data_IF_110445197911
#
_entry.id   IF_110445197911
#
_cell.length_a   1.000
_cell.length_b   1.000
_cell.length_c   1.000
_cell.angle_alpha   90.00
_cell.angle_beta   90.00
_cell.angle_gamma   90.00
#
_symmetry.space_group_name_H-M   'P 1'
#
loop_
_entity.id
_entity.type
_entity.pdbx_description
1 polymer ?
#
# COMPACT_ATOMS: atom_id res chain seq x y z
N UNK A 1 -14.86 -23.29 -40.59
CA UNK A 1 -14.82 -22.89 -39.00
C UNK A 1 -15.97 -22.97 -38.44
N UNK A 2 -16.05 -23.96 -37.56
CA UNK A 2 -17.75 -24.23 -36.94
C UNK A 2 -17.05 -23.24 -35.43
N UNK A 3 -17.54 -22.55 -35.63
CA UNK A 3 -18.22 -21.41 -33.96
C UNK A 3 -18.44 -22.34 -32.84
N UNK A 4 -16.98 -22.25 -32.04
CA UNK A 4 -17.61 -23.46 -30.72
C UNK A 4 -18.14 -22.89 -30.20
N UNK A 5 -19.32 -23.16 -29.64
CA UNK A 5 -20.96 -22.66 -29.00
C UNK A 5 -20.20 -21.89 -27.47
N UNK A 6 -20.25 -20.34 -27.54
CA UNK A 6 -20.07 -20.28 -26.02
C UNK A 6 -21.09 -20.92 -25.13
N UNK A 7 -19.89 -21.41 -23.67
CA UNK A 7 -20.17 -22.14 -22.70
C UNK A 7 -20.56 -23.54 -23.30
N UNK A 8 -19.16 -24.51 -23.58
CA UNK A 8 -19.02 -25.61 -24.00
C UNK A 8 -19.64 -26.48 -23.00
N UNK A 9 -19.49 -26.03 -21.39
CA UNK A 9 -19.30 -26.89 -20.35
C UNK A 9 -20.82 -26.81 -19.64
N UNK A 10 -21.58 -26.53 -19.97
CA UNK A 10 -23.06 -26.37 -19.38
C UNK A 10 -23.93 -28.06 -20.20
N UNK A 11 -24.77 -28.06 -19.03
CA UNK A 11 -25.30 -29.37 -19.53
C UNK A 11 -26.61 -28.37 -20.00
N UNK A 12 -27.55 -29.19 -20.84
CA UNK A 12 -28.57 -28.76 -21.78
C UNK A 12 -29.38 -27.96 -20.73
N UNK A 13 -29.62 -28.65 -19.64
CA UNK A 13 -30.66 -27.71 -18.72
C UNK A 13 -30.03 -26.30 -18.01
N UNK A 14 -29.02 -26.29 -17.88
CA UNK A 14 -28.53 -24.76 -17.75
C UNK A 14 -28.34 -24.23 -18.35
N UNK A 15 -27.99 -24.55 -19.90
CA UNK A 15 -28.19 -23.44 -20.96
C UNK A 15 -29.50 -23.08 -21.00
N UNK A 16 -30.60 -24.16 -20.93
CA UNK A 16 -32.34 -23.78 -21.18
C UNK A 16 -32.10 -22.57 -20.10
N UNK A 17 -31.93 -22.95 -18.90
CA UNK A 17 -32.29 -21.88 -17.70
C UNK A 17 -31.39 -20.54 -17.85
N UNK A 18 -29.67 -20.71 -18.31
CA UNK A 18 -29.49 -19.04 -19.01
C UNK A 18 -29.67 -18.30 -19.89
N UNK A 19 -30.70 -19.06 -21.08
CA UNK A 19 -31.64 -18.53 -21.83
C UNK A 19 -32.89 -17.81 -21.55
N UNK A 20 -33.57 -18.46 -20.70
CA UNK A 20 -34.55 -17.63 -20.35
C UNK A 20 -34.42 -17.05 -18.75
N UNK A 21 -33.43 -16.68 -18.71
CA UNK A 21 -32.78 -15.23 -17.81
C UNK A 21 -32.48 -14.26 -18.84
N UNK A 22 -32.37 -14.48 -19.79
CA UNK A 22 -32.21 -13.36 -20.76
C UNK A 22 -33.49 -13.21 -21.76
N UNK A 23 -34.50 -12.02 -21.15
CA UNK A 23 -36.05 -12.02 -21.89
C UNK A 23 -35.19 -10.84 -23.14
N UNK A 24 -35.00 -11.47 -24.45
CA UNK A 24 -35.94 -10.42 -25.27
C UNK A 24 -37.28 -10.47 -25.57
N UNK A 25 -38.30 -9.46 -24.97
CA UNK A 25 -39.55 -9.08 -25.27
C UNK A 25 -39.80 -8.31 -24.22
N UNK A 26 -39.63 -6.84 -23.97
CA UNK A 26 -40.19 -6.07 -23.09
C UNK A 26 -41.37 -5.49 -23.91
N UNK A 27 -41.94 -6.03 -25.61
CA UNK A 27 -42.70 -5.48 -25.69
C UNK A 27 -44.67 -5.82 -25.63
N UNK A 28 -44.64 -7.06 -25.36
CA UNK A 28 -45.90 -7.81 -25.63
C UNK A 28 -46.54 -7.51 -24.20
N UNK A 29 -46.07 -7.42 -22.55
CA UNK A 29 -46.75 -7.18 -21.90
C UNK A 29 -47.17 -5.91 -21.92
N UNK A 30 -47.02 -4.72 -22.34
CA UNK A 30 -47.74 -3.68 -22.35
C UNK A 30 -48.91 -3.39 -22.68
N UNK A 31 -50.01 -4.42 -24.11
CA UNK A 31 -50.49 -4.85 -24.60
C UNK A 31 -51.76 -4.98 -24.02
N UNK A 32 -52.04 -5.88 -22.85
CA UNK A 32 -53.29 -6.69 -22.43
C UNK A 32 -53.59 -5.98 -21.09
N UNK A 33 -54.88 -5.02 -21.13
CA UNK A 33 -55.27 -4.34 -19.95
C UNK A 33 -56.06 -5.41 -19.36
N UNK A 34 -55.46 -6.20 -18.27
CA UNK A 34 -56.19 -7.06 -17.33
C UNK A 34 -55.97 -6.42 -15.87
N UNK A 35 -57.54 -5.99 -15.19
CA UNK A 35 -57.93 -5.64 -14.02
C UNK A 35 -56.60 -5.93 -13.21
N UNK A 36 -56.06 -4.73 -12.61
CA UNK A 36 -55.23 -4.29 -11.66
C UNK A 36 -55.18 -5.21 -10.64
N UNK A 37 -56.15 -5.58 -9.81
CA UNK A 37 -56.80 -6.64 -9.03
C UNK A 37 -56.07 -8.18 -9.53
N UNK A 38 -56.62 -8.52 -10.53
CA UNK A 38 -56.15 -9.61 -10.75
C UNK A 38 -54.88 -9.70 -11.16
N UNK A 39 -54.37 -8.84 -12.02
CA UNK A 39 -52.84 -9.04 -12.36
C UNK A 39 -51.40 -8.69 -10.82
N UNK A 40 -52.39 -7.88 -9.87
CA UNK A 40 -51.59 -8.16 -8.66
C UNK A 40 -51.73 -9.16 -7.69
N UNK A 41 -52.81 -10.51 -8.15
CA UNK A 41 -52.49 -11.52 -7.51
C UNK A 41 -51.95 -12.35 -8.43
N UNK A 42 -51.93 -12.45 -9.65
CA UNK A 42 -51.03 -13.26 -10.41
C UNK A 42 -49.78 -12.86 -10.39
N UNK A 43 -49.51 -11.45 -9.87
CA UNK A 43 -47.60 -11.57 -10.17
C UNK A 43 -47.52 -11.83 -8.71
N UNK A 44 -47.61 -11.38 -7.66
CA UNK A 44 -47.52 -12.06 -6.31
C UNK A 44 -47.11 -13.53 -6.69
N UNK A 45 -48.09 -14.61 -6.72
CA UNK A 45 -48.25 -15.55 -7.37
C UNK A 45 -47.38 -16.67 -8.21
N UNK A 46 -46.84 -15.85 -9.22
CA UNK A 46 -45.90 -16.27 -10.38
C UNK A 46 -44.53 -15.65 -9.53
N UNK A 47 -44.59 -14.35 -9.76
CA UNK A 47 -42.92 -13.77 -9.04
C UNK A 47 -42.43 -14.43 -7.71
N UNK A 48 -43.54 -14.91 -6.56
CA UNK A 48 -42.68 -15.69 -5.80
C UNK A 48 -42.37 -17.47 -6.04
N UNK A 49 -42.83 -17.65 -7.00
CA UNK A 49 -42.62 -19.10 -7.50
C UNK A 49 -41.70 -19.71 -8.98
N UNK A 50 -41.00 -18.63 -9.74
CA UNK A 50 -40.05 -17.88 -10.10
C UNK A 50 -39.02 -17.74 -9.74
N UNK A 51 -38.95 -16.85 -8.62
CA UNK A 51 -37.87 -16.24 -8.07
C UNK A 51 -37.22 -17.48 -6.67
N UNK A 52 -38.06 -18.24 -6.05
CA UNK A 52 -37.97 -19.37 -5.53
C UNK A 52 -37.10 -21.12 -5.98
N UNK A 53 -37.81 -20.38 -7.07
CA UNK A 53 -36.76 -21.70 -8.31
C UNK A 53 -35.82 -20.87 -8.43
N UNK A 54 -35.09 -19.80 -9.17
CA UNK A 54 -34.13 -19.42 -9.24
C UNK A 54 -33.16 -19.24 -8.07
N UNK A 55 -33.89 -19.01 -7.07
CA UNK A 55 -32.88 -18.57 -5.77
C UNK A 55 -32.16 -20.47 -5.50
N UNK A 56 -32.82 -21.60 -5.79
CA UNK A 56 -32.73 -23.05 -5.55
C UNK A 56 -31.68 -23.32 -6.44
N UNK A 57 -31.55 -23.06 -8.00
CA UNK A 57 -30.71 -22.97 -8.64
C UNK A 57 -29.66 -22.06 -8.84
N UNK A 58 -29.44 -20.78 -8.42
CA UNK A 58 -28.53 -19.89 -8.50
C UNK A 58 -27.40 -20.59 -6.88
N UNK A 59 -28.21 -20.68 -6.07
CA UNK A 59 -27.43 -21.27 -4.83
C UNK A 59 -26.73 -21.99 -5.27
N UNK A 60 -26.81 -23.31 -5.97
CA UNK A 60 -26.08 -24.45 -6.44
C UNK A 60 -24.62 -24.08 -7.71
N UNK A 61 -25.26 -23.25 -8.62
CA UNK A 61 -24.19 -22.50 -9.60
C UNK A 61 -22.78 -21.45 -8.80
N UNK A 62 -23.66 -20.67 -7.36
CA UNK A 62 -22.55 -20.10 -6.50
C UNK A 62 -21.74 -21.16 -5.69
N UNK A 63 -22.46 -21.88 -5.11
CA UNK A 63 -22.04 -23.15 -4.54
C UNK A 63 -20.97 -23.94 -5.37
N UNK A 64 -20.99 -24.08 -6.22
CA UNK A 64 -20.13 -25.11 -7.15
C UNK A 64 -18.63 -24.47 -7.09
N UNK A 65 -18.09 -25.06 -6.33
CA UNK A 65 -16.67 -24.83 -5.98
C UNK A 65 -16.47 -25.20 -7.45
N UNK A 66 -15.78 -24.21 -7.93
CA UNK A 66 -14.75 -24.50 -9.25
C UNK A 66 -13.30 -24.78 -8.94
N UNK A 67 -13.17 -26.41 -9.49
CA UNK A 67 -11.76 -26.88 -9.34
C UNK A 67 -10.68 -26.23 -9.68
N UNK A 68 -9.90 -25.70 -8.33
CA UNK A 68 -8.76 -24.87 -8.53
C UNK A 68 -7.98 -25.90 -8.81
N UNK A 69 -7.73 -26.03 -10.27
CA UNK A 69 -6.65 -26.35 -10.67
C UNK A 69 -5.20 -25.79 -9.82
N UNK A 70 -4.82 -26.91 -8.86
CA UNK A 70 -3.49 -26.50 -8.31
C UNK A 70 -2.30 -26.28 -9.32
N UNK A 71 -2.11 -25.11 -9.52
CA UNK A 71 -1.27 -24.58 -10.36
C UNK A 71 0.24 -24.96 -10.12
N UNK A 72 1.16 -25.22 -10.39
CA UNK A 72 2.17 -25.89 -10.10
C UNK A 72 3.02 -24.75 -9.35
N UNK A 73 3.90 -24.79 -8.11
CA UNK A 73 4.31 -23.52 -7.24
C UNK A 73 5.27 -22.51 -8.36
N UNK A 74 4.64 -21.74 -8.56
CA UNK A 74 5.67 -20.80 -9.50
C UNK A 74 6.74 -21.08 -9.10
N UNK A 75 7.89 -21.66 -9.91
CA UNK A 75 9.19 -21.77 -9.65
C UNK A 75 9.88 -20.15 -10.13
N UNK A 76 10.79 -20.17 -9.55
CA UNK A 76 11.53 -18.77 -9.63
C UNK A 76 12.28 -18.85 -10.53
N UNK A 77 11.46 -18.06 -12.02
CA UNK A 77 12.17 -18.90 -13.49
C UNK A 77 13.90 -18.48 -13.63
N UNK A 78 13.93 -16.88 -12.80
CA UNK A 78 15.42 -16.28 -12.77
C UNK A 78 16.19 -16.09 -11.48
N UNK A 79 16.40 -17.17 -10.67
CA UNK A 79 16.87 -16.97 -9.28
C UNK A 79 17.57 -17.02 -9.15
N UNK A 80 18.27 -15.64 -8.12
CA UNK A 80 19.49 -15.71 -7.50
C UNK A 80 19.57 -15.82 -5.90
N UNK A 81 20.95 -16.21 -5.50
CA UNK A 81 21.25 -15.94 -4.35
C UNK A 81 21.37 -14.85 -3.68
N UNK A 82 21.11 -14.20 -3.14
CA UNK A 82 21.29 -12.58 -2.39
C UNK A 82 22.00 -13.05 -0.96
N UNK A 83 22.39 -12.34 -0.14
CA UNK A 83 23.02 -12.20 1.76
C UNK A 83 23.10 -10.42 1.50
N UNK A 84 22.24 -9.99 2.26
CA UNK A 84 22.83 -8.45 2.85
C UNK A 84 21.78 -8.66 4.68
N UNK A 85 22.57 -7.81 5.68
CA UNK A 85 21.72 -7.42 6.58
C UNK A 85 20.80 -6.73 6.42
N UNK A 86 19.48 -6.81 7.41
CA UNK A 86 18.46 -5.94 7.55
C UNK A 86 18.09 -5.89 9.24
N UNK A 87 18.31 -4.86 9.18
CA UNK A 87 18.06 -4.73 10.96
C UNK A 87 18.72 -5.13 12.03
N UNK A 88 20.03 -5.69 11.15
CA UNK A 88 21.23 -6.34 12.24
C UNK A 88 21.43 -7.36 11.81
N UNK A 89 20.39 -7.97 11.16
CA UNK A 89 20.42 -9.56 11.21
C UNK A 89 20.93 -10.29 9.96
N UNK A 90 21.73 -10.83 9.15
CA UNK A 90 22.24 -11.60 7.76
C UNK A 90 20.75 -11.96 7.63
N UNK A 91 20.34 -11.75 6.31
CA UNK A 91 19.25 -13.07 5.28
C UNK A 91 19.94 -12.91 4.30
N UNK A 92 19.46 -14.64 4.36
CA UNK A 92 19.84 -15.13 2.99
C UNK A 92 18.93 -15.55 1.79
N UNK A 93 18.77 -15.76 0.81
CA UNK A 93 17.52 -15.73 0.09
C UNK A 93 17.55 -16.08 -1.24
N UNK A 94 16.57 -17.11 -2.07
CA UNK A 94 16.42 -17.23 -3.53
C UNK A 94 15.38 -15.90 -3.47
N UNK A 95 15.81 -14.93 -4.45
CA UNK A 95 14.95 -14.29 -4.86
C UNK A 95 14.67 -14.30 -6.67
N UNK A 96 13.65 -13.82 -7.42
CA UNK A 96 13.46 -13.40 -8.65
C UNK A 96 14.36 -11.84 -8.72
N UNK A 97 15.40 -12.42 -9.88
CA UNK A 97 16.70 -11.51 -10.47
C UNK A 97 16.14 -9.86 -10.41
N UNK A 98 14.21 -9.53 -11.01
CA UNK A 98 13.94 -8.61 -10.98
C UNK A 98 12.82 -8.16 -9.70
N UNK A 99 12.98 -8.83 -8.77
CA UNK A 99 12.55 -8.37 -7.40
C UNK A 99 12.93 -7.30 -6.72
N UNK A 100 12.34 -5.97 -6.56
CA UNK A 100 12.73 -5.05 -5.56
C UNK A 100 13.08 -5.33 -4.39
N UNK A 101 14.12 -4.20 -3.80
CA UNK A 101 14.06 -4.67 -2.33
C UNK A 101 13.10 -4.42 -1.49
N UNK A 102 11.93 -3.63 -2.15
CA UNK A 102 10.58 -3.21 -1.24
C UNK A 102 10.01 -4.64 -1.68
N UNK A 103 9.61 -5.51 -2.36
CA UNK A 103 8.88 -6.59 -2.24
C UNK A 103 9.60 -7.75 -1.58
N UNK A 104 10.99 -7.39 -1.65
CA UNK A 104 12.02 -8.34 -1.31
C UNK A 104 11.68 -8.69 0.47
N UNK A 105 11.62 -7.12 0.79
CA UNK A 105 11.86 -7.05 2.59
C UNK A 105 9.90 -7.66 2.86
N UNK A 106 8.95 -6.77 1.95
CA UNK A 106 7.84 -6.88 2.57
C UNK A 106 7.15 -8.64 2.32
N UNK A 107 7.52 -9.17 0.93
CA UNK A 107 6.75 -10.49 0.36
C UNK A 107 7.56 -11.43 1.13
N UNK A 108 9.09 -11.29 0.88
CA UNK A 108 9.73 -12.72 1.14
C UNK A 108 10.55 -12.94 2.68
N UNK A 109 10.50 -11.26 3.34
CA UNK A 109 11.13 -11.42 4.94
C UNK A 109 9.40 -10.70 5.99
N UNK A 110 8.24 -10.73 5.06
CA UNK A 110 7.31 -10.40 5.98
C UNK A 110 7.44 -9.07 7.32
N UNK A 111 8.78 -7.71 6.40
CA UNK A 111 8.86 -6.78 6.65
C UNK A 111 8.15 -5.93 6.45
N UNK A 112 6.84 -5.45 6.41
CA UNK A 112 5.67 -4.86 5.71
C UNK A 112 5.54 -3.51 6.36
N UNK A 113 6.25 -2.93 6.90
CA UNK A 113 6.61 -1.54 7.96
C UNK A 113 6.76 -0.61 6.03
N UNK A 114 7.68 -1.27 5.64
CA UNK A 114 8.11 -0.32 3.90
C UNK A 114 6.90 -0.47 3.01
N UNK A 115 5.99 0.38 2.51
CA UNK A 115 5.04 0.89 1.59
C UNK A 115 4.81 0.92 0.20
N UNK A 116 4.63 0.25 -0.03
CA UNK A 116 4.42 0.27 -1.84
C UNK A 116 3.14 1.01 -2.55
N UNK A 117 3.42 2.72 -2.43
CA UNK A 117 2.50 3.63 -3.08
C UNK A 117 2.02 3.70 -4.47
N UNK A 118 3.29 3.70 -4.93
CA UNK A 118 3.47 4.20 -6.54
C UNK A 118 4.35 2.93 -7.35
N UNK A 119 4.83 2.45 -6.87
CA UNK A 119 6.25 1.37 -7.60
C UNK A 119 7.03 2.08 -8.57
N UNK A 120 6.91 3.63 -8.78
CA UNK A 120 7.63 4.13 -10.09
C UNK A 120 8.69 5.05 -9.14
N UNK A 121 8.74 5.18 -7.99
CA UNK A 121 9.59 6.68 -7.38
C UNK A 121 8.92 7.84 -7.35
N UNK A 122 7.85 8.03 -7.21
CA UNK A 122 7.25 9.43 -6.92
C UNK A 122 6.70 9.92 -5.49
N UNK A 123 6.91 8.36 -4.72
CA UNK A 123 5.58 9.17 -3.43
C UNK A 123 6.70 8.85 -2.07
N UNK A 124 8.13 8.18 -2.10
CA UNK A 124 8.78 7.86 -1.04
C UNK A 124 8.27 7.14 0.07
N UNK A 125 6.83 6.40 -0.13
CA UNK A 125 6.85 5.92 1.09
C UNK A 125 7.12 4.44 1.18
N UNK A 126 7.93 4.02 0.23
CA UNK A 126 9.00 2.98 0.63
C UNK A 126 10.29 3.23 0.87
N UNK A 127 10.21 4.37 1.43
CA UNK A 127 12.20 4.66 1.58
C UNK A 127 12.95 3.70 2.80
N UNK A 128 13.84 3.25 2.48
CA UNK A 128 14.43 2.29 3.48
C UNK A 128 16.14 3.42 3.43
N UNK A 129 16.70 2.60 4.38
CA UNK A 129 18.39 3.49 4.47
C UNK A 129 18.88 2.18 4.26
N UNK A 130 20.03 2.29 3.22
CA UNK A 130 21.09 1.14 2.99
C UNK A 130 22.35 1.78 2.65
N UNK A 131 23.69 1.20 3.64
CA UNK A 131 24.43 2.12 4.09
C UNK A 131 24.67 3.29 4.25
N UNK A 132 23.86 3.62 5.36
CA UNK A 132 23.48 5.28 5.70
C UNK A 132 22.81 6.04 4.99
N UNK A 133 22.76 5.44 3.76
CA UNK A 133 21.62 6.66 2.62
C UNK A 133 20.29 6.34 2.10
N UNK A 134 19.23 7.34 2.43
CA UNK A 134 18.05 6.84 2.31
C UNK A 134 18.22 6.35 1.12
N UNK A 135 17.29 5.22 0.65
CA UNK A 135 16.77 5.00 -1.10
C UNK A 135 15.43 4.73 -1.19
N UNK A 136 15.19 4.71 -2.73
CA UNK A 136 13.26 4.37 -2.95
C UNK A 136 13.59 2.52 -2.81
N UNK A 137 13.40 1.90 -2.22
CA UNK A 137 13.46 -0.14 -2.50
C UNK A 137 12.61 -0.32 -3.32
N UNK A 138 11.50 0.57 -4.00
CA UNK A 138 10.84 0.10 -5.31
C UNK A 138 11.66 0.34 -6.11
N UNK A 139 12.90 1.53 -6.59
CA UNK A 139 13.44 1.71 -7.79
C UNK A 139 14.59 0.44 -7.46
N UNK A 140 15.15 -0.09 -6.26
CA UNK A 140 16.12 -0.49 -5.62
C UNK A 140 16.25 -2.21 -5.97
N UNK A 141 16.95 -2.82 -7.11
CA UNK A 141 16.59 -4.15 -7.05
C UNK A 141 17.54 -5.02 -5.61
N UNK A 142 16.58 -6.11 -5.12
CA UNK A 142 17.13 -6.77 -4.22
C UNK A 142 18.79 -7.17 -4.53
N UNK A 143 19.06 -7.90 -5.58
CA UNK A 143 20.39 -8.07 -6.09
C UNK A 143 21.40 -7.01 -6.26
N UNK A 144 21.06 -5.82 -6.27
CA UNK A 144 21.96 -4.80 -5.87
C UNK A 144 22.80 -4.62 -4.35
N UNK A 145 22.12 -5.41 -3.21
CA UNK A 145 21.81 -5.21 -2.08
C UNK A 145 22.68 -6.40 -1.41
N UNK A 146 23.33 -6.71 -2.06
CA UNK A 146 24.69 -7.95 -2.05
C UNK A 146 25.85 -7.19 -0.80
N UNK A 147 25.73 -7.72 0.52
CA UNK A 147 26.99 -7.60 1.70
C UNK A 147 26.09 -6.21 2.31
N UNK A 148 25.31 -5.71 1.57
CA UNK A 148 24.77 -4.13 2.37
C UNK A 148 24.11 -3.86 3.68
N UNK A 149 24.13 -3.22 4.32
CA UNK A 149 23.03 -3.16 5.71
C UNK A 149 21.93 -2.05 5.37
N UNK A 150 20.81 -2.79 5.17
CA UNK A 150 19.42 -1.90 5.43
C UNK A 150 18.23 -2.14 6.46
N UNK A 151 18.04 -0.71 6.60
CA UNK A 151 17.29 -0.56 7.51
C UNK A 151 15.93 -0.21 7.30
N UNK A 152 14.99 -1.08 7.66
CA UNK A 152 13.89 -0.59 7.59
C UNK A 152 13.08 0.63 9.03
N UNK A 153 11.76 0.61 9.13
CA UNK A 153 11.37 1.24 9.72
C UNK A 153 10.89 0.72 11.48
N UNK A 154 11.12 -0.42 10.88
CA UNK A 154 10.51 -2.02 12.43
C UNK A 154 12.26 -1.56 13.02
N UNK A 155 13.52 -1.79 12.48
CA UNK A 155 14.49 -1.71 12.71
C UNK A 155 15.26 -0.13 13.55
N UNK A 156 14.40 0.74 13.52
CA UNK A 156 14.56 2.18 14.34
C UNK A 156 15.07 1.88 15.58
N UNK A 157 13.19 0.96 15.86
CA UNK A 157 13.36 1.42 18.05
C UNK A 157 14.30 0.40 18.40
N UNK A 158 14.16 0.34 19.61
CA UNK A 158 15.36 -0.82 20.29
C UNK A 158 14.27 -1.59 21.39
N UNK A 159 13.75 -2.81 21.37
CA UNK A 159 12.88 -3.51 21.64
C UNK A 159 11.90 -2.68 21.63
N UNK A 160 11.33 -2.31 22.95
CA UNK A 160 9.92 -1.37 23.31
C UNK A 160 10.58 0.20 23.53
N UNK A 161 11.58 0.40 23.29
CA UNK A 161 12.01 2.26 22.92
C UNK A 161 12.18 2.90 21.80
N UNK A 162 11.26 3.49 21.20
CA UNK A 162 11.38 4.22 20.16
C UNK A 162 11.85 4.95 19.70
N UNK A 163 12.27 5.41 18.10
CA UNK A 163 13.39 6.09 17.90
C UNK A 163 13.09 7.21 18.35
N UNK A 164 13.93 8.40 18.55
CA UNK A 164 13.92 9.91 19.10
C UNK A 164 12.51 10.38 17.87
N UNK A 165 13.04 10.42 16.87
CA UNK A 165 12.30 10.46 15.41
C UNK A 165 10.83 10.10 15.41
N UNK A 166 10.47 8.72 15.95
CA UNK A 166 9.04 8.04 15.91
C UNK A 166 8.42 8.62 17.40
N UNK A 167 9.19 9.34 18.59
CA UNK A 167 8.64 9.69 19.17
C UNK A 167 7.89 11.11 19.33
N UNK A 168 8.73 11.88 18.12
CA UNK A 168 8.25 13.00 17.83
C UNK A 168 7.38 13.19 16.73
N UNK A 169 7.30 12.70 15.72
CA UNK A 169 6.57 12.19 14.87
C UNK A 169 5.09 11.52 15.85
N UNK A 170 4.89 11.13 16.85
CA UNK A 170 3.67 10.76 17.76
C UNK A 170 3.41 12.08 18.47
N UNK A 171 4.12 13.00 19.09
CA UNK A 171 3.90 14.11 19.95
C UNK A 171 3.87 15.49 18.99
N UNK A 172 4.19 15.44 17.82
CA UNK A 172 3.48 16.59 16.89
C UNK A 172 2.23 16.37 15.92
N UNK A 173 1.97 15.13 16.22
CA UNK A 173 0.84 14.04 15.24
C UNK A 173 0.99 14.59 13.59
N UNK A 174 2.30 13.83 13.61
CA UNK A 174 3.07 13.99 12.37
C UNK A 174 2.75 12.86 11.28
N UNK A 175 1.44 12.37 11.49
CA UNK A 175 0.73 11.03 10.56
C UNK A 175 -1.16 11.68 10.55
N UNK A 176 -1.50 10.38 9.99
CA UNK A 176 -2.91 10.43 10.37
C UNK A 176 -3.03 8.92 9.80
N UNK A 177 -3.27 8.57 8.42
CA UNK A 177 -3.57 7.36 8.05
C UNK A 177 -2.24 6.55 8.30
N UNK A 178 -1.29 6.85 8.73
CA UNK A 178 -0.06 6.07 8.97
C UNK A 178 0.94 5.37 7.25
N UNK A 179 0.03 5.59 6.67
CA UNK A 179 0.74 5.01 5.40
C UNK A 179 2.28 5.51 5.13
N UNK A 180 2.15 6.84 4.61
CA UNK A 180 3.77 7.36 3.96
C UNK A 180 4.47 7.46 5.82
N UNK A 181 4.36 7.67 6.81
CA UNK A 181 4.97 7.42 7.71
C UNK A 181 6.04 7.20 8.32
N UNK A 182 6.58 4.96 7.31
CA UNK A 182 7.63 4.64 7.33
C UNK A 182 8.76 5.36 6.37
N UNK A 183 8.03 5.97 5.13
CA UNK A 183 9.05 6.30 4.40
C UNK A 183 9.34 8.08 4.70
N UNK A 184 8.51 8.69 5.56
CA UNK A 184 8.58 9.96 6.13
C UNK A 184 9.42 9.93 7.28
N UNK A 185 9.82 8.58 8.40
CA UNK A 185 10.68 8.69 9.15
C UNK A 185 11.92 8.19 8.82
N UNK A 186 11.88 7.13 7.86
CA UNK A 186 13.52 6.82 6.94
C UNK A 186 14.07 7.59 7.26
N UNK A 187 13.35 8.59 6.40
CA UNK A 187 14.05 9.65 5.44
C UNK A 187 14.53 10.61 6.02
N UNK A 188 13.99 11.38 7.24
CA UNK A 188 14.15 12.13 8.38
C UNK A 188 15.05 11.53 9.07
N UNK A 189 15.22 9.81 9.40
CA UNK A 189 16.54 9.71 10.29
C UNK A 189 17.69 9.69 9.07
N UNK A 190 17.73 9.11 7.99
CA UNK A 190 19.26 9.77 6.70
C UNK A 190 19.56 11.19 7.17
N UNK A 191 18.29 12.41 6.76
CA UNK A 191 18.43 13.60 7.19
C UNK A 191 19.52 14.17 7.54
N UNK A 192 19.21 13.25 8.93
CA UNK A 192 20.57 14.23 9.81
C UNK A 192 21.59 13.90 9.49
N UNK A 193 21.94 12.70 9.03
CA UNK A 193 23.18 12.17 8.70
C UNK A 193 23.75 13.92 7.78
N UNK A 194 22.95 13.86 6.26
CA UNK A 194 23.10 14.54 5.19
C UNK A 194 23.63 16.01 5.85
N UNK A 195 22.30 16.11 6.68
CA UNK A 195 22.78 17.92 7.77
C UNK A 195 24.17 17.55 8.39
N UNK A 196 24.26 16.88 9.01
CA UNK A 196 25.62 16.20 9.84
C UNK A 196 26.99 16.56 8.95
N UNK A 197 26.46 16.15 7.70
CA UNK A 197 27.70 15.87 7.09
C UNK A 197 27.79 17.19 5.89
N UNK A 198 26.98 18.28 5.77
CA UNK A 198 27.42 19.53 5.29
C UNK A 198 26.56 19.06 2.98
N UNK A 199 25.83 18.05 3.47
CA UNK A 199 25.88 18.23 2.32
C UNK A 199 24.43 18.90 1.59
N UNK A 200 24.57 19.50 0.55
CA UNK A 200 23.88 20.68 -0.13
C UNK A 200 22.50 20.35 -0.41
N UNK A 201 21.45 21.04 -0.70
CA UNK A 201 20.10 20.91 -0.96
C UNK A 201 19.98 21.95 -2.11
N UNK A 202 19.02 21.77 -2.87
CA UNK A 202 18.31 23.17 -3.97
C UNK A 202 18.16 24.73 -2.98
N UNK A 203 17.83 24.95 -1.81
CA UNK A 203 17.51 25.94 -0.87
C UNK A 203 19.21 26.26 -0.48
N UNK A 204 20.28 25.84 -0.99
CA UNK A 204 21.53 25.97 -0.16
C UNK A 204 21.61 27.40 -1.13
N UNK A 205 22.00 28.65 -0.34
CA UNK A 205 22.27 29.20 -1.06
C UNK A 205 23.96 29.83 -1.85
N UNK A 206 24.59 29.21 -1.23
CA UNK A 206 26.22 29.16 -2.23
C UNK A 206 26.53 27.44 -1.89
N UNK A 207 26.93 27.27 -3.10
CA UNK A 207 26.88 25.46 -3.16
C UNK A 207 28.76 25.36 -3.10
N UNK A 208 29.12 26.36 -3.59
CA UNK A 208 30.92 26.66 -3.27
C UNK A 208 31.33 26.85 -1.75
N UNK A 209 30.57 27.46 -0.83
CA UNK A 209 30.62 27.53 0.25
C UNK A 209 30.54 25.72 1.46
N UNK A 210 31.70 25.52 1.38
CA UNK A 210 31.57 23.58 1.67
C UNK A 210 31.08 23.96 3.46
N UNK A 211 29.76 24.19 4.11
CA UNK A 211 29.49 23.45 5.47
C UNK A 211 29.65 22.93 5.86
N UNK A 212 30.41 22.86 7.09
CA UNK A 212 30.42 21.37 8.23
C UNK A 212 29.71 20.64 8.78
N UNK A 213 28.48 21.79 8.70
CA UNK A 213 27.01 21.25 8.88
C UNK A 213 25.79 21.99 8.25
N UNK A 214 24.84 21.51 8.20
CA UNK A 214 23.96 22.40 7.85
C UNK A 214 22.67 22.18 9.15
N UNK A 215 22.34 23.78 9.08
CA UNK A 215 21.07 23.66 10.06
C UNK A 215 20.13 23.59 9.25
N UNK A 216 18.81 22.78 10.13
CA UNK A 216 17.72 22.02 9.38
C UNK A 216 16.99 23.58 10.01
N UNK A 217 16.50 24.53 8.56
CA UNK A 217 15.79 25.06 8.65
C UNK A 217 14.04 24.75 8.62
N UNK A 218 13.10 25.23 8.41
CA UNK A 218 12.02 24.45 7.79
C UNK A 218 11.82 24.76 6.69
N UNK A 219 12.79 25.39 6.03
CA UNK A 219 12.88 25.32 4.15
C UNK A 219 14.07 24.47 3.57
N UNK A 220 14.84 24.35 4.71
CA UNK A 220 15.67 23.18 4.45
C UNK A 220 15.35 21.57 4.40
N UNK A 221 14.01 21.51 5.49
CA UNK A 221 13.69 20.47 6.06
C UNK A 221 12.69 20.37 5.11
N UNK A 222 11.69 20.92 4.43
CA UNK A 222 10.66 20.85 3.38
C UNK A 222 11.18 20.90 2.20
N UNK A 223 12.21 20.89 1.55
CA UNK A 223 12.92 21.12 0.60
C UNK A 223 12.98 19.35 0.39
N UNK A 224 13.96 18.95 1.28
CA UNK A 224 14.92 17.61 1.41
C UNK A 224 14.14 16.26 2.06
N UNK A 225 12.58 16.60 2.50
CA UNK A 225 11.38 15.99 2.51
C UNK A 225 10.65 15.91 1.56
N UNK A 226 10.53 16.91 0.19
CA UNK A 226 10.06 17.13 -0.35
C UNK A 226 9.32 15.50 -1.86
N UNK A 227 10.69 14.58 -1.70
CA UNK A 227 10.47 13.61 -1.80
C UNK A 227 9.26 12.28 -1.59
N UNK A 228 8.66 12.68 -0.20
CA UNK A 228 7.98 11.59 0.55
C UNK A 228 6.51 12.52 0.68
N UNK A 229 5.46 11.64 0.02
CA UNK A 229 4.38 12.62 -0.50
C UNK A 229 3.69 12.24 0.43
N UNK A 230 2.69 13.01 1.32
CA UNK A 230 1.98 12.86 2.46
C UNK A 230 0.56 13.32 2.06
N UNK A 231 -0.10 12.33 1.68
CA UNK A 231 -1.54 12.79 1.04
C UNK A 231 -2.88 13.50 2.06
N UNK A 232 -2.46 12.87 3.32
CA UNK A 232 -3.24 13.33 4.83
C UNK A 232 -2.80 14.99 4.89
N UNK A 233 -1.73 15.11 4.21
CA UNK A 233 -1.65 16.52 4.36
C UNK A 233 -0.88 17.58 6.35
N UNK A 234 -0.20 16.36 6.60
CA UNK A 234 0.37 16.19 7.48
C UNK A 234 1.71 17.19 8.12
N UNK A 235 1.95 17.76 6.35
CA UNK A 235 3.88 18.14 6.37
C UNK A 235 4.07 19.27 7.76
N UNK A 236 2.92 20.16 7.86
CA UNK A 236 3.59 21.21 9.15
C UNK A 236 3.76 20.25 10.68
N UNK A 237 3.31 19.58 10.68
CA UNK A 237 3.48 18.33 11.44
C UNK A 237 4.67 17.95 11.84
N UNK A 238 5.22 17.12 10.51
CA UNK A 238 6.35 16.45 9.78
C UNK A 238 7.29 17.36 10.06
N UNK A 239 7.69 18.42 9.60
CA UNK A 239 8.68 19.51 9.55
C UNK A 239 8.69 19.59 11.32
N UNK A 240 7.46 20.09 11.75
CA UNK A 240 7.48 19.72 13.58
C UNK A 240 8.82 19.34 14.32
N UNK A 241 7.99 18.16 13.96
CA UNK A 241 8.69 16.97 14.57
C UNK A 241 10.29 16.40 14.16
N UNK A 242 10.39 16.91 12.79
CA UNK A 242 11.75 17.04 12.48
C UNK A 242 12.77 17.78 13.08
N UNK A 243 12.02 19.25 13.50
CA UNK A 243 12.91 19.76 13.61
C UNK A 243 13.13 20.20 15.13
N UNK A 244 12.57 19.62 15.85
CA UNK A 244 12.78 18.86 17.22
C UNK A 244 13.92 18.08 17.60
N UNK A 245 13.55 17.27 16.77
CA UNK A 245 14.73 16.00 16.60
C UNK A 245 16.17 16.87 16.47
N UNK A 246 16.30 18.14 15.60
CA UNK A 246 17.27 18.25 14.84
C UNK A 246 17.88 19.18 16.10
N UNK A 247 16.97 20.15 16.43
CA UNK A 247 17.63 21.29 17.35
C UNK A 247 17.42 21.17 18.71
N UNK A 248 17.28 19.50 19.23
CA UNK A 248 17.24 19.27 21.10
C UNK A 248 16.68 20.27 21.63
N UNK A 249 15.10 21.16 21.26
CA UNK A 249 14.45 22.10 21.44
C UNK A 249 13.27 21.57 21.54
N UNK A 250 12.20 21.47 22.49
CA UNK A 250 11.13 21.52 22.59
C UNK A 250 10.27 22.35 21.31
N UNK A 251 9.18 21.89 20.81
CA UNK A 251 8.12 22.45 20.15
C UNK A 251 7.18 22.48 20.54
N UNK A 252 6.96 23.97 21.04
CA UNK A 252 5.86 24.17 21.89
C UNK A 252 4.15 23.13 21.07
N UNK A 253 3.60 22.43 21.78
CA UNK A 253 2.50 22.02 21.56
C UNK A 253 0.96 22.92 21.25
N UNK A 254 0.86 23.50 20.50
CA UNK A 254 -0.45 24.12 19.61
C UNK A 254 -1.73 23.03 20.06
N UNK A 255 -1.63 21.91 20.24
CA UNK A 255 -2.93 21.14 20.56
C UNK A 255 -3.24 20.94 22.42
N UNK A 256 -4.16 21.54 22.63
CA UNK A 256 -4.78 20.78 24.31
C UNK A 256 -5.35 19.53 23.95
N UNK A 257 -5.05 18.54 24.65
CA UNK A 257 -6.24 17.69 25.01
C UNK A 257 -7.67 18.44 25.95
N UNK A 258 -8.88 18.02 25.33
CA UNK A 258 -10.01 18.39 26.50
C UNK A 258 -9.58 17.75 28.05
N UNK A 259 -9.08 18.45 28.54
CA UNK A 259 -9.26 18.22 30.01
C UNK A 259 -10.96 18.06 30.34
N UNK A 260 -11.05 16.44 30.55
CA UNK A 260 -12.62 16.13 30.56
C UNK A 260 -13.06 16.49 31.77
N UNK A 261 -13.51 17.99 31.65
CA UNK A 261 -14.81 18.02 32.41
C UNK A 261 -15.74 18.32 31.99
N UNK A 262 -16.78 17.57 31.80
CA UNK A 262 -17.58 17.37 31.69
C UNK A 262 -18.78 17.83 33.27
#
# INVERSE_FOLDING_TARGET
MEEQPLFSDLSEAERKALEELMPDEMGEIMSSGIKRRHFLKLFAVTGTSLLAANLLGIEQLMARSIPIEEQPPVLIENGINVSFQVNGSTQKLMVDSRMTLLDTLRERLGLTGSKKGCDHGQCGACTVIVDDKRVLSCLTLAATCEDKKVTTIEGLATGNELHPMQTSFIKHDGFQCGYCTPGQICSAVALMGEAKNGDASYVTANVREKKKAVELSNEEIRERMSGNICRCGAYPNIVSAIREVHGDKAVAQVWQFAEGTI
#
